data_IF_019897603770
#
_entry.id   IF_019897603770
#
_cell.length_a   1.000
_cell.length_b   1.000
_cell.length_c   1.000
_cell.angle_alpha   90.00
_cell.angle_beta   90.00
_cell.angle_gamma   90.00
#
_symmetry.space_group_name_H-M   'P 1'
#
loop_
_entity.id
_entity.type
_entity.pdbx_description
1 polymer ?
#
# COMPACT_ATOMS: atom_id res chain seq x y z
N UNK A 1 68.32 -13.69 -11.13
CA UNK A 1 66.57 -12.48 -11.25
C UNK A 1 66.94 -12.22 -9.24
N UNK A 2 67.20 -10.84 -9.54
CA UNK A 2 67.65 -10.29 -8.18
C UNK A 2 66.20 -10.28 -7.31
N UNK A 3 66.16 -9.90 -6.06
CA UNK A 3 64.89 -9.88 -5.26
C UNK A 3 64.03 -8.99 -5.60
N UNK A 4 64.76 -7.63 -5.69
CA UNK A 4 64.34 -6.46 -6.08
C UNK A 4 63.11 -6.57 -7.19
N UNK A 5 63.54 -7.32 -8.25
CA UNK A 5 62.67 -7.50 -9.47
C UNK A 5 61.21 -8.11 -9.61
N UNK A 6 61.43 -8.93 -8.23
CA UNK A 6 60.22 -9.70 -7.01
C UNK A 6 59.49 -8.97 -6.49
N UNK A 7 60.11 -7.88 -5.56
CA UNK A 7 59.71 -7.31 -4.94
C UNK A 7 58.33 -5.74 -5.64
N UNK A 8 59.38 -5.28 -6.96
CA UNK A 8 58.91 -4.35 -7.46
C UNK A 8 57.46 -4.94 -8.56
N UNK A 9 57.06 -6.03 -8.85
CA UNK A 9 56.48 -6.49 -9.51
C UNK A 9 55.15 -6.94 -8.47
N UNK A 10 55.80 -7.59 -7.40
CA UNK A 10 54.79 -7.58 -6.48
C UNK A 10 53.78 -6.23 -6.23
N UNK A 11 54.52 -5.04 -5.65
CA UNK A 11 54.39 -4.03 -5.17
C UNK A 11 53.10 -3.70 -5.63
N UNK A 12 53.87 -3.08 -8.04
CA UNK A 12 53.00 -2.90 -9.29
C UNK A 12 51.41 -3.31 -9.36
N UNK A 13 51.15 -5.10 -8.66
CA UNK A 13 49.78 -6.11 -8.64
C UNK A 13 49.22 -5.44 -7.79
N UNK A 14 50.02 -5.34 -6.46
CA UNK A 14 49.14 -4.96 -4.97
C UNK A 14 48.49 -3.47 -5.12
N UNK A 15 49.11 -2.47 -5.98
CA UNK A 15 48.73 -0.88 -6.53
C UNK A 15 47.65 -1.27 -7.44
N UNK A 16 47.67 -2.33 -8.32
CA UNK A 16 46.61 -2.44 -9.85
C UNK A 16 45.39 -2.56 -9.08
N UNK A 17 45.69 -3.59 -8.00
CA UNK A 17 44.33 -4.39 -7.10
C UNK A 17 43.52 -3.05 -6.45
N UNK A 18 44.20 -2.22 -5.76
CA UNK A 18 43.72 -1.18 -5.06
C UNK A 18 43.13 -0.27 -5.96
N UNK A 19 43.62 -0.20 -7.11
CA UNK A 19 43.11 0.71 -7.82
C UNK A 19 41.35 0.29 -8.54
N UNK A 20 41.68 -0.78 -8.56
CA UNK A 20 40.41 -1.67 -9.28
C UNK A 20 39.37 -1.79 -8.52
N UNK A 21 39.77 -1.73 -6.65
CA UNK A 21 38.96 -2.14 -5.72
C UNK A 21 38.31 -0.82 -4.84
N UNK A 22 38.88 0.69 -5.65
CA UNK A 22 38.67 2.20 -5.09
C UNK A 22 37.88 2.70 -6.26
N UNK A 23 38.18 2.20 -7.75
CA UNK A 23 36.88 2.18 -8.50
C UNK A 23 35.71 1.87 -8.28
N UNK A 24 35.95 0.03 -8.28
CA UNK A 24 34.64 -0.52 -8.22
C UNK A 24 33.73 0.08 -6.59
N UNK A 25 34.44 0.43 -5.73
CA UNK A 25 33.61 1.46 -4.21
C UNK A 25 33.15 2.29 -4.38
N UNK A 26 33.67 3.10 -5.37
CA UNK A 26 33.31 4.78 -6.26
C UNK A 26 32.14 4.37 -7.04
N UNK A 27 31.88 3.28 -7.65
CA UNK A 27 30.73 2.98 -8.47
C UNK A 27 29.85 2.47 -7.66
N UNK A 28 29.63 1.62 -6.47
CA UNK A 28 29.02 0.65 -5.83
C UNK A 28 28.15 1.95 -5.31
N UNK A 29 28.90 2.86 -4.46
CA UNK A 29 28.60 3.82 -3.77
C UNK A 29 27.69 4.52 -4.79
N UNK A 30 28.10 4.98 -5.43
CA UNK A 30 27.44 6.30 -6.61
C UNK A 30 25.95 5.68 -7.09
N UNK A 31 26.21 4.05 -7.63
CA UNK A 31 24.75 3.46 -7.69
C UNK A 31 24.06 3.31 -6.62
N UNK A 32 24.37 3.26 -5.36
CA UNK A 32 23.86 2.95 -3.98
C UNK A 32 22.94 4.69 -3.86
N UNK A 33 23.64 5.23 -3.75
CA UNK A 33 23.26 6.78 -3.49
C UNK A 33 21.99 6.82 -4.77
N UNK A 34 22.13 6.80 -5.78
CA UNK A 34 21.02 7.14 -6.75
C UNK A 34 19.80 5.92 -6.62
N UNK A 35 20.17 4.50 -6.75
CA UNK A 35 19.27 3.93 -6.35
C UNK A 35 18.72 4.07 -5.14
N UNK A 36 18.52 4.22 -4.06
CA UNK A 36 17.96 4.84 -3.09
C UNK A 36 17.14 6.17 -2.81
N UNK A 37 17.43 7.02 -3.62
CA UNK A 37 17.06 8.06 -4.14
C UNK A 37 16.15 8.07 -4.91
N UNK A 38 16.12 7.11 -5.85
CA UNK A 38 14.92 6.43 -6.99
C UNK A 38 13.88 5.41 -6.23
N UNK A 39 14.52 4.68 -5.36
CA UNK A 39 13.22 3.82 -4.43
C UNK A 39 11.95 4.33 -4.20
N UNK A 40 12.57 5.49 -3.19
CA UNK A 40 11.47 6.20 -2.49
C UNK A 40 10.41 6.66 -3.39
N UNK A 41 11.14 7.33 -4.78
CA UNK A 41 9.89 7.93 -5.57
C UNK A 41 9.24 7.07 -5.92
N UNK A 42 9.47 5.82 -6.69
CA UNK A 42 9.01 5.03 -6.99
C UNK A 42 7.66 3.98 -6.08
N UNK A 43 7.79 4.21 -4.60
CA UNK A 43 6.88 3.65 -3.77
C UNK A 43 5.92 4.90 -3.83
N UNK A 44 6.09 6.02 -3.54
CA UNK A 44 5.09 6.63 -3.34
C UNK A 44 3.81 6.79 -5.18
N UNK A 45 4.76 6.96 -5.91
CA UNK A 45 4.45 6.65 -7.33
C UNK A 45 3.27 5.39 -7.42
N UNK A 46 3.56 4.70 -6.74
CA UNK A 46 3.40 3.15 -6.98
C UNK A 46 2.29 3.15 -5.83
N UNK A 47 2.21 3.73 -4.76
CA UNK A 47 1.03 3.72 -3.70
C UNK A 47 -0.28 4.60 -4.30
N UNK A 48 0.34 5.89 -4.71
CA UNK A 48 -0.97 6.56 -5.19
C UNK A 48 -1.78 5.81 -6.46
N UNK A 49 -0.99 5.01 -7.44
CA UNK A 49 -1.90 3.65 -7.87
C UNK A 49 -2.51 2.92 -7.59
N UNK A 50 -1.78 2.73 -6.26
CA UNK A 50 -2.92 1.73 -5.67
C UNK A 50 -4.21 2.62 -4.71
N UNK A 51 -4.22 3.87 -4.61
CA UNK A 51 -4.97 4.78 -3.69
C UNK A 51 -6.14 4.83 -5.00
N UNK A 52 -5.30 5.15 -6.24
CA UNK A 52 -6.96 5.14 -7.48
C UNK A 52 -7.11 3.73 -7.90
N UNK A 53 -6.40 2.91 -7.55
CA UNK A 53 -7.50 1.84 -8.26
C UNK A 53 -8.17 1.60 -7.08
N UNK A 54 -8.47 1.55 -5.86
CA UNK A 54 -9.03 1.69 -4.59
C UNK A 54 -10.17 2.39 -4.89
N UNK A 55 -9.83 3.49 -5.04
CA UNK A 55 -11.07 4.80 -5.39
C UNK A 55 -11.79 4.23 -6.23
N UNK A 56 -11.20 3.83 -7.80
CA UNK A 56 -12.18 3.42 -8.55
C UNK A 56 -12.82 1.84 -8.52
N UNK A 57 -12.45 1.06 -7.79
CA UNK A 57 -13.13 -0.29 -7.78
C UNK A 57 -14.50 0.36 -6.66
N UNK A 58 -14.35 1.34 -5.46
CA UNK A 58 -14.94 1.68 -4.86
C UNK A 58 -16.32 2.58 -5.42
N UNK A 59 -15.98 3.42 -6.19
CA UNK A 59 -16.91 4.16 -7.42
C UNK A 59 -17.68 2.45 -7.67
N UNK A 60 -17.16 1.71 -8.84
CA UNK A 60 -17.76 0.81 -9.41
C UNK A 60 -18.67 0.23 -8.54
N UNK A 61 -18.16 -0.46 -7.15
CA UNK A 61 -19.05 -0.99 -6.25
C UNK A 61 -20.33 -0.15 -6.13
N UNK A 62 -20.30 0.95 -5.56
CA UNK A 62 -21.58 1.86 -5.55
C UNK A 62 -22.07 1.92 -6.93
N UNK A 63 -21.55 2.12 -8.28
CA UNK A 63 -22.39 2.49 -9.30
C UNK A 63 -23.36 0.75 -9.34
N UNK A 64 -22.57 -0.29 -9.23
CA UNK A 64 -23.42 -1.19 -9.11
C UNK A 64 -24.16 -1.05 -8.10
N UNK A 65 -24.37 -1.04 -6.43
CA UNK A 65 -25.35 -0.89 -5.70
C UNK A 65 -26.75 -0.27 -6.52
N UNK A 66 -25.85 0.93 -6.94
CA UNK A 66 -27.55 2.43 -7.65
C UNK A 66 -27.99 0.89 -8.72
N UNK A 67 -27.45 0.33 -9.75
CA UNK A 67 -28.42 -0.03 -10.28
C UNK A 67 -29.02 -1.60 -9.94
N UNK A 68 -28.77 -2.41 -8.83
CA UNK A 68 -29.07 -3.18 -8.57
C UNK A 68 -30.03 -2.93 -7.19
N UNK A 69 -31.02 -1.81 -7.39
CA UNK A 69 -31.86 -1.48 -6.54
C UNK A 69 -31.35 -1.00 -5.08
N UNK A 70 -30.18 -0.55 -5.03
CA UNK A 70 -29.63 -0.32 -3.41
C UNK A 70 -29.74 -1.87 -2.45
N UNK A 71 -29.33 -2.64 -3.03
CA UNK A 71 -29.19 -4.01 -1.97
C UNK A 71 -28.53 -3.89 -0.13
N UNK A 72 -28.08 -4.27 0.45
CA UNK A 72 -27.52 -4.35 1.03
C UNK A 72 -26.37 -4.92 1.31
N UNK A 73 -25.89 -5.53 -0.09
CA UNK A 73 -25.16 -6.42 -0.37
C UNK A 73 -24.71 -6.34 -1.88
N UNK A 74 -23.48 -5.85 -2.77
CA UNK A 74 -23.50 -6.21 -3.92
C UNK A 74 -22.20 -7.21 -4.37
N UNK A 75 -22.72 -8.13 -5.20
CA UNK A 75 -21.84 -8.91 -5.80
C UNK A 75 -20.86 -8.86 -7.00
N UNK A 76 -19.53 -8.39 -6.34
CA UNK A 76 -18.84 -8.47 -8.06
C UNK A 76 -18.22 -9.77 -8.86
N UNK A 77 -18.60 -9.25 -9.71
CA UNK A 77 -18.52 -10.15 -10.81
C UNK A 77 -17.23 -10.95 -11.53
N UNK A 78 -16.01 -9.86 -10.71
CA UNK A 78 -15.06 -10.15 -10.66
C UNK A 78 -14.26 -11.36 -9.58
N UNK A 79 -14.14 -12.40 -10.06
CA UNK A 79 -13.27 -13.55 -9.48
C UNK A 79 -12.48 -13.02 -8.87
N UNK A 80 -12.26 -12.37 -7.61
CA UNK A 80 -11.41 -12.08 -6.49
C UNK A 80 -10.86 -13.50 -5.86
N UNK A 81 -10.07 -14.44 -6.75
CA UNK A 81 -9.73 -15.68 -6.46
C UNK A 81 -8.45 -15.11 -5.01
N UNK A 82 -9.10 -14.83 -3.48
CA UNK A 82 -8.50 -14.99 -2.35
C UNK A 82 -7.61 -16.44 -2.38
N UNK A 83 -6.52 -16.64 -2.58
CA UNK A 83 -6.02 -18.44 -2.22
C UNK A 83 -6.72 -19.16 -3.92
N UNK A 84 -7.06 -19.21 -4.39
CA UNK A 84 -7.43 -20.16 -5.00
C UNK A 84 -9.24 -20.77 -5.63
N UNK A 85 -9.52 -20.47 -4.08
CA UNK A 85 -10.99 -20.26 -3.90
C UNK A 85 -11.93 -19.41 -4.45
N UNK A 86 -12.85 -19.77 -5.38
CA UNK A 86 -14.44 -18.59 -5.87
C UNK A 86 -14.65 -18.37 -4.60
N UNK A 87 -14.66 -17.16 -4.01
CA UNK A 87 -15.13 -17.00 -2.54
C UNK A 87 -16.72 -16.21 -3.08
N UNK A 88 -17.52 -16.14 -2.48
CA UNK A 88 -18.62 -15.53 -3.00
C UNK A 88 -18.61 -14.20 -3.14
N UNK A 89 -17.88 -13.51 -3.68
CA UNK A 89 -17.78 -11.68 -3.89
C UNK A 89 -18.76 -10.61 -3.21
N UNK A 90 -19.61 -11.02 -1.68
CA UNK A 90 -20.53 -10.55 -1.30
C UNK A 90 -19.77 -8.93 -0.72
N UNK A 91 -20.14 -7.92 -0.97
CA UNK A 91 -19.57 -7.07 -0.15
C UNK A 91 -20.07 -5.94 0.32
N UNK A 92 -20.30 -6.03 1.67
CA UNK A 92 -21.45 -5.25 2.83
C UNK A 92 -20.95 -3.76 1.74
N UNK A 93 -22.22 -2.96 2.14
CA UNK A 93 -22.39 -1.42 1.71
C UNK A 93 -22.93 -1.45 2.86
N UNK A 94 -22.85 0.12 3.22
CA UNK A 94 -23.85 1.38 4.49
C UNK A 94 -25.21 1.59 3.28
N UNK A 95 -25.83 2.21 4.05
CA UNK A 95 -27.65 2.84 3.48
C UNK A 95 -27.06 3.72 2.41
N UNK A 96 -25.85 4.47 2.41
CA UNK A 96 -25.29 5.20 1.25
C UNK A 96 -24.68 4.55 0.03
N UNK A 97 -25.00 3.29 0.41
CA UNK A 97 -23.92 2.36 -0.80
C UNK A 97 -23.02 2.22 -1.07
N UNK A 98 -21.54 2.86 0.17
CA UNK A 98 -20.39 3.12 0.35
C UNK A 98 -19.78 1.82 0.74
N UNK A 99 -18.98 0.86 0.48
CA UNK A 99 -17.98 -0.07 1.15
C UNK A 99 -17.82 0.45 2.62
N UNK A 100 -18.50 -0.77 3.64
CA UNK A 100 -18.49 -0.63 5.31
C UNK A 100 -18.91 -1.86 5.66
N UNK A 101 -18.22 -2.16 6.64
CA UNK A 101 -18.78 -4.04 7.26
C UNK A 101 -19.06 -3.26 8.96
N UNK A 102 -18.60 -2.50 9.37
CA UNK A 102 -19.43 -2.31 10.60
C UNK A 102 -20.39 -2.41 10.18
N UNK A 103 -21.63 -2.19 9.30
CA UNK A 103 -22.65 -2.21 9.88
C UNK A 103 -23.21 -3.81 9.49
N UNK A 104 -22.31 -4.82 9.48
CA UNK A 104 -22.45 -6.23 9.59
C UNK A 104 -22.30 -6.61 10.88
N UNK A 105 -21.08 -6.34 11.21
CA UNK A 105 -20.35 -6.80 11.65
C UNK A 105 -20.49 -6.72 13.36
N UNK A 106 -20.84 -6.51 14.53
CA UNK A 106 -21.37 -6.33 15.35
C UNK A 106 -20.25 -6.75 16.62
N UNK A 107 -18.98 -7.26 16.26
CA UNK A 107 -17.74 -8.02 16.62
C UNK A 107 -16.36 -7.09 16.26
N UNK A 108 -16.20 -6.47 17.21
CA UNK A 108 -14.73 -5.96 16.97
C UNK A 108 -14.33 -5.14 15.76
N UNK A 109 -14.33 -3.81 16.10
CA UNK A 109 -13.78 -3.01 15.01
C UNK A 109 -12.16 -3.26 14.83
N UNK A 110 -11.69 -3.62 15.34
CA UNK A 110 -10.16 -4.07 15.34
C UNK A 110 -9.03 -4.07 13.80
N UNK A 111 -10.16 -4.99 12.79
CA UNK A 111 -10.28 -5.36 11.21
C UNK A 111 -10.68 -4.81 10.41
N UNK A 112 -11.83 -3.95 10.51
CA UNK A 112 -12.53 -3.52 9.54
C UNK A 112 -11.90 -2.58 7.82
N UNK A 113 -10.82 -2.48 8.71
CA UNK A 113 -10.52 -1.41 7.27
C UNK A 113 -9.34 -2.29 6.76
N UNK A 114 -9.03 -3.43 7.30
CA UNK A 114 -8.05 -4.68 6.31
C UNK A 114 -9.11 -5.49 5.66
N UNK A 115 -10.78 -5.99 6.49
CA UNK A 115 -11.25 -6.73 5.76
C UNK A 115 -11.69 -5.10 4.49
N UNK A 116 -12.51 -4.50 4.78
CA UNK A 116 -12.27 -3.11 3.37
C UNK A 116 -11.29 -3.36 2.41
N UNK A 117 -10.08 -3.03 2.61
CA UNK A 117 -8.91 -3.26 1.98
C UNK A 117 -9.08 -4.44 1.01
N UNK A 118 -8.95 -5.72 1.60
CA UNK A 118 -9.10 -6.70 0.82
C UNK A 118 -10.38 -7.39 -0.32
N UNK A 119 -11.36 -6.47 0.52
CA UNK A 119 -13.02 -6.74 -0.60
C UNK A 119 -13.24 -5.86 -1.71
N UNK A 120 -12.29 -4.65 -1.67
CA UNK A 120 -12.30 -3.62 -2.42
C UNK A 120 -10.86 -3.84 -3.61
N UNK A 121 -9.83 -4.35 -3.06
CA UNK A 121 -8.79 -4.57 -3.65
C UNK A 121 -7.94 -5.67 -4.16
N UNK A 122 -9.16 -6.91 -3.28
CA UNK A 122 -8.66 -8.56 -3.42
C UNK A 122 -6.83 -9.01 -3.37
N UNK A 123 -6.44 -8.10 -2.87
CA UNK A 123 -4.61 -8.19 -2.57
C UNK A 123 -4.49 -7.98 -1.30
N UNK A 124 -3.23 -9.09 -0.99
CA UNK A 124 -3.07 -9.06 0.82
C UNK A 124 -2.52 -7.27 1.11
N UNK A 125 -2.37 -7.37 2.36
CA UNK A 125 -1.80 -6.06 2.82
C UNK A 125 -0.36 -6.14 2.64
N UNK A 126 0.11 -6.25 1.67
CA UNK A 126 1.86 -6.29 0.93
C UNK A 126 1.86 -5.57 -0.24
N UNK A 127 2.65 -4.54 -0.29
CA UNK A 127 2.65 -3.51 -1.27
C UNK A 127 4.69 -3.38 -1.59
N UNK A 128 4.85 -4.09 -2.91
CA UNK A 128 6.47 -4.14 -2.96
C UNK A 128 6.92 -5.14 -1.85
N UNK A 129 6.72 -6.24 -1.44
CA UNK A 129 7.28 -6.25 0.03
C UNK A 129 7.36 -5.69 1.11
N UNK A 130 6.54 -4.75 1.26
CA UNK A 130 6.41 -3.84 2.26
C UNK A 130 4.71 -4.10 3.04
N UNK A 131 4.82 -4.43 4.80
CA UNK A 131 3.33 -4.25 4.76
C UNK A 131 2.85 -2.88 4.93
N UNK A 132 1.51 -3.41 4.78
CA UNK A 132 0.67 -2.10 4.59
C UNK A 132 -0.13 -1.60 5.62
N UNK A 133 -0.26 -0.50 7.16
CA UNK A 133 -0.80 -0.97 8.13
C UNK A 133 -2.22 -0.30 8.26
N UNK A 134 -3.40 -0.54 8.31
CA UNK A 134 -4.41 -0.61 8.49
C UNK A 134 -5.30 0.23 9.69
N UNK A 135 -5.50 1.21 9.70
CA UNK A 135 -6.02 1.85 11.32
C UNK A 135 -7.09 2.51 10.86
N UNK A 136 -7.85 2.11 12.05
CA UNK A 136 -9.35 3.28 12.39
C UNK A 136 -9.04 4.54 12.87
N UNK A 137 -9.44 5.33 12.21
CA UNK A 137 -9.46 7.13 12.79
C UNK A 137 -10.80 7.02 13.11
N UNK A 138 -11.19 7.18 14.79
CA UNK A 138 -12.78 7.61 14.96
C UNK A 138 -12.51 9.30 14.91
N UNK A 139 -13.55 9.70 13.82
CA UNK A 139 -13.44 11.52 14.32
C UNK A 139 -14.86 11.65 15.46
N UNK A 140 -14.33 12.02 16.17
CA UNK A 140 -15.03 12.97 17.16
C UNK A 140 -15.77 14.17 17.17
N UNK A 141 -16.89 13.66 16.78
CA UNK A 141 -17.75 15.14 16.43
C UNK A 141 -18.57 15.93 17.36
N UNK A 142 -18.01 16.78 17.81
CA UNK A 142 -18.37 17.67 19.28
C UNK A 142 -19.96 17.69 19.12
N UNK A 143 -20.83 16.91 18.72
CA UNK A 143 -22.27 17.09 18.47
C UNK A 143 -22.91 15.93 19.20
N UNK A 144 -23.56 16.15 20.39
CA UNK A 144 -24.23 15.10 20.80
C UNK A 144 -25.53 14.72 20.18
N UNK A 145 -25.64 13.53 19.74
CA UNK A 145 -26.39 12.52 19.32
C UNK A 145 -26.20 12.26 17.82
N UNK A 146 -24.85 12.53 17.21
CA UNK A 146 -24.46 12.03 15.94
C UNK A 146 -23.30 11.19 16.18
N UNK A 147 -24.24 9.95 15.05
CA UNK A 147 -23.28 8.36 14.69
C UNK A 147 -21.47 8.54 15.01
N UNK A 148 -21.15 7.89 15.55
CA UNK A 148 -19.62 8.08 15.07
C UNK A 148 -18.90 8.14 14.09
N UNK A 149 -18.33 9.18 13.50
CA UNK A 149 -17.80 9.28 12.10
C UNK A 149 -15.84 8.75 11.98
N UNK A 150 -15.98 6.98 11.68
CA UNK A 150 -15.02 6.91 11.23
C UNK A 150 -14.31 6.62 9.90
N UNK A 151 -13.28 7.03 10.05
CA UNK A 151 -12.22 6.91 8.75
C UNK A 151 -10.98 5.56 8.68
N UNK A 152 -10.90 5.31 7.07
CA UNK A 152 -9.70 4.10 7.34
C UNK A 152 -8.58 4.39 6.41
N UNK A 153 -7.61 4.57 7.16
CA UNK A 153 -6.22 5.32 7.06
C UNK A 153 -5.46 4.18 6.40
N UNK A 154 -4.89 4.06 5.35
CA UNK A 154 -3.93 2.93 4.95
C UNK A 154 -2.80 3.85 4.66
N UNK A 155 -1.69 2.95 5.76
CA UNK A 155 0.20 3.59 5.67
C UNK A 155 0.96 2.84 5.01
N UNK A 156 2.24 3.42 4.77
CA UNK A 156 3.20 2.28 4.45
C UNK A 156 4.09 3.41 5.20
N UNK A 157 5.26 1.62 5.79
CA UNK A 157 6.22 2.51 6.76
C UNK A 157 6.99 3.38 6.63
N UNK A 158 7.34 4.28 4.72
CA UNK A 158 7.90 4.78 4.62
C UNK A 158 7.20 6.26 5.41
N UNK A 159 6.21 6.46 5.18
CA UNK A 159 4.91 7.48 6.50
C UNK A 159 3.93 8.20 5.38
N UNK A 160 3.77 7.32 3.91
CA UNK A 160 3.13 7.95 3.14
C UNK A 160 1.84 7.55 3.38
N UNK A 161 0.30 8.17 3.50
CA UNK A 161 -0.88 7.68 3.80
C UNK A 161 -1.79 8.06 3.10
N UNK A 162 -2.95 7.25 2.77
CA UNK A 162 -4.25 7.91 2.24
C UNK A 162 -5.37 7.05 3.35
N UNK A 163 -6.29 8.24 3.07
CA UNK A 163 -7.85 8.08 3.77
C UNK A 163 -8.83 7.73 3.41
N UNK A 164 -9.57 6.70 3.50
CA UNK A 164 -10.99 6.21 2.79
C UNK A 164 -11.66 6.65 3.86
N UNK A 165 -13.16 7.48 3.36
CA UNK A 165 -14.11 8.10 4.26
C UNK A 165 -15.43 6.62 4.18
N UNK A 166 -16.11 6.25 4.84
CA UNK A 166 -17.03 5.21 4.36
C UNK A 166 -18.08 5.95 4.60
N UNK A 167 -18.27 6.86 4.99
CA UNK A 167 -19.56 7.85 5.15
C UNK A 167 -20.01 8.75 3.71
N UNK A 168 -19.08 8.82 2.40
CA UNK A 168 -19.33 9.30 1.58
C UNK A 168 -18.61 9.13 0.44
N UNK A 169 -17.22 7.52 0.19
CA UNK A 169 -16.67 7.14 -0.32
C UNK A 169 -15.57 7.39 -0.43
N UNK A 170 -15.00 8.76 -0.10
CA UNK A 170 -14.06 9.59 -0.93
C UNK A 170 -12.73 8.79 -0.65
N UNK A 171 -11.73 8.93 -1.31
CA UNK A 171 -10.75 8.31 -0.99
C UNK A 171 -9.48 9.62 -1.31
N UNK A 172 -8.87 9.90 0.05
CA UNK A 172 -7.48 11.16 -0.13
C UNK A 172 -6.37 11.01 -1.60
N UNK A 173 -6.01 11.76 -1.75
CA UNK A 173 -5.04 11.87 -2.13
C UNK A 173 -3.55 11.35 -1.11
N UNK A 174 -2.60 11.16 -1.73
CA UNK A 174 -1.50 10.51 -1.04
C UNK A 174 -0.78 12.05 -0.03
N UNK A 175 -1.11 11.94 1.31
CA UNK A 175 -0.37 12.34 2.14
C UNK A 175 1.13 11.71 2.74
N UNK A 176 1.79 12.12 3.63
CA UNK A 176 2.85 12.04 3.76
C UNK A 176 3.42 12.58 5.51
N UNK A 177 3.22 11.70 6.42
CA UNK A 177 3.20 12.10 7.85
C UNK A 177 4.57 13.47 8.54
#
# INVERSE_FOLDING_TARGET
MTLQQVSAKKGKSLAENLIILAMISLLMATFLYYFFKQEQYLFRVGFDSVANTFSARVIGIHAQWFMDNKPRWVQIKEATAVNGDRENNRIAVNEFGWVDISTVNNLSHENECQEIWQQVLATPMIYIKQPISAVIVNIKTNQVGQQQKYLCQYSLPSGEYFEYHPSNGKVTEIKIH
#
